data_IF_532163265995
#
_entry.id   IF_532163265995
#
_cell.length_a   1.000
_cell.length_b   1.000
_cell.length_c   1.000
_cell.angle_alpha   90.00
_cell.angle_beta   90.00
_cell.angle_gamma   90.00
#
_symmetry.space_group_name_H-M   'P 1'
#
loop_
_entity.id
_entity.type
_entity.pdbx_description
1 polymer ?
#
# COMPACT_ATOMS: atom_id res chain seq x y z
N UNK A 1 14.05 40.55 20.79
CA UNK A 1 13.04 40.61 19.76
C UNK A 1 13.30 40.08 18.27
N UNK A 2 14.06 40.03 17.73
CA UNK A 2 13.88 39.52 16.17
C UNK A 2 13.86 37.65 16.73
N UNK A 3 14.45 37.00 18.14
CA UNK A 3 14.25 35.59 18.27
C UNK A 3 12.79 35.32 18.23
N UNK A 4 12.34 36.06 19.15
CA UNK A 4 10.40 36.32 19.68
C UNK A 4 9.68 36.13 18.10
N UNK A 5 9.74 37.01 17.25
CA UNK A 5 9.40 37.11 15.79
C UNK A 5 9.44 35.54 15.09
N UNK A 6 10.85 34.87 15.52
CA UNK A 6 10.74 33.75 14.87
C UNK A 6 9.89 32.70 14.99
N UNK A 7 9.40 32.67 16.92
CA UNK A 7 8.74 31.59 17.21
C UNK A 7 7.50 31.71 16.27
N UNK A 8 6.69 33.10 16.51
CA UNK A 8 5.65 33.52 15.74
C UNK A 8 5.26 32.85 14.29
N UNK A 9 6.24 32.93 13.50
CA UNK A 9 5.93 32.05 12.18
C UNK A 9 5.56 30.69 12.28
N UNK A 10 6.33 30.29 12.94
CA UNK A 10 6.14 28.84 13.17
C UNK A 10 5.10 28.12 13.52
N UNK A 11 4.43 28.22 14.05
CA UNK A 11 2.89 28.43 14.69
C UNK A 11 2.17 27.81 13.93
N UNK A 12 1.63 28.23 13.01
CA UNK A 12 0.67 27.68 11.75
C UNK A 12 0.71 26.48 11.45
N UNK A 13 1.72 26.05 11.15
CA UNK A 13 2.46 24.84 10.22
C UNK A 13 1.73 23.30 10.79
N UNK A 14 1.45 23.61 12.26
CA UNK A 14 0.82 22.30 13.37
C UNK A 14 -0.63 22.43 13.09
N UNK A 15 -1.56 23.51 11.99
CA UNK A 15 -2.96 23.09 12.29
C UNK A 15 -3.09 21.90 11.14
N UNK A 16 -2.97 21.46 10.76
CA UNK A 16 -4.05 20.65 8.72
C UNK A 16 -3.38 19.40 9.19
N UNK A 17 -2.86 18.65 11.15
CA UNK A 17 -2.76 17.33 10.62
C UNK A 17 -4.36 16.43 10.46
N UNK A 18 -4.44 15.73 9.74
CA UNK A 18 -5.27 14.65 9.70
C UNK A 18 -6.24 14.20 10.92
N UNK A 19 -7.10 14.76 11.37
CA UNK A 19 -7.00 13.60 12.44
C UNK A 19 -8.32 12.59 12.51
N UNK A 20 -8.66 12.25 11.30
CA UNK A 20 -9.64 10.96 10.59
C UNK A 20 -8.14 9.90 10.35
N UNK A 21 -8.10 9.10 11.26
CA UNK A 21 -7.45 7.65 10.97
C UNK A 21 -7.69 7.43 9.36
N UNK A 22 -6.49 7.20 8.53
CA UNK A 22 -6.43 6.45 7.48
C UNK A 22 -5.40 5.64 7.23
N UNK A 23 -5.93 4.80 6.36
CA UNK A 23 -5.22 3.62 6.05
C UNK A 23 -4.22 4.02 4.71
N UNK A 24 -3.14 3.19 4.51
CA UNK A 24 -2.25 3.62 3.38
C UNK A 24 -1.67 1.92 3.27
N UNK A 25 -1.70 1.71 1.75
CA UNK A 25 -1.41 0.17 1.31
C UNK A 25 -0.31 1.16 0.28
N UNK A 26 0.88 0.37 0.68
CA UNK A 26 2.03 0.81 -0.34
C UNK A 26 2.57 -0.46 -1.03
N UNK A 27 2.53 -0.62 -2.04
CA UNK A 27 3.38 -2.19 -2.63
C UNK A 27 4.48 -1.67 -3.81
N UNK A 28 5.55 -2.34 -3.57
CA UNK A 28 6.51 -1.99 -4.26
C UNK A 28 7.03 -3.30 -5.22
N UNK A 29 7.09 -2.99 -6.58
CA UNK A 29 6.54 -4.00 -7.98
C UNK A 29 8.29 -4.71 -7.52
N UNK A 30 8.77 -6.04 -7.79
CA UNK A 30 9.79 -6.70 -7.72
C UNK A 30 10.52 -6.49 -6.53
N UNK A 31 9.83 -6.17 -5.49
CA UNK A 31 10.69 -6.30 -3.96
C UNK A 31 11.20 -7.54 -3.21
N UNK A 32 12.37 -7.66 -4.22
CA UNK A 32 12.64 -8.73 -2.64
C UNK A 32 13.13 -8.50 -1.42
N UNK A 33 12.67 -9.56 -0.37
CA UNK A 33 12.93 -9.43 0.92
C UNK A 33 14.61 -9.37 1.25
N UNK A 34 15.74 -10.10 0.33
CA UNK A 34 16.87 -10.06 0.38
C UNK A 34 18.03 -8.71 -0.10
N UNK A 35 17.39 -8.21 -1.31
CA UNK A 35 17.51 -7.04 -1.93
C UNK A 35 17.14 -5.59 -0.83
N UNK A 36 16.34 -5.59 -0.34
CA UNK A 36 15.19 -4.50 0.83
C UNK A 36 16.67 -5.04 1.54
N UNK A 37 17.28 -5.96 2.08
CA UNK A 37 17.86 -6.03 3.71
C UNK A 37 19.19 -5.38 3.04
N UNK A 38 19.81 -5.65 1.82
CA UNK A 38 21.14 -5.04 1.95
C UNK A 38 21.06 -3.65 1.04
N UNK A 39 19.64 -3.15 0.79
CA UNK A 39 19.99 -1.36 0.58
C UNK A 39 19.64 -0.55 1.86
N UNK A 40 20.39 0.70 1.60
CA UNK A 40 19.95 1.67 2.08
C UNK A 40 18.87 2.39 2.91
N UNK A 41 17.82 1.67 3.22
CA UNK A 41 16.58 2.46 3.63
C UNK A 41 16.00 2.99 5.11
N UNK A 42 16.50 3.75 5.22
CA UNK A 42 16.15 4.93 7.01
C UNK A 42 14.76 4.63 7.05
N UNK A 43 13.81 5.56 6.08
CA UNK A 43 12.55 5.67 6.29
C UNK A 43 11.82 4.00 6.71
N UNK A 44 12.19 3.17 5.78
CA UNK A 44 11.24 1.84 5.88
C UNK A 44 12.10 1.27 7.31
N UNK A 45 13.50 1.14 7.59
CA UNK A 45 13.87 0.91 8.63
C UNK A 45 13.37 0.90 9.90
N UNK A 46 12.76 2.26 9.64
CA UNK A 46 12.09 2.86 10.97
C UNK A 46 10.56 2.55 10.67
N UNK A 47 10.20 2.29 9.79
CA UNK A 47 8.75 1.57 9.99
C UNK A 47 8.77 0.21 10.50
N UNK A 48 9.84 -0.96 9.76
CA UNK A 48 9.92 -2.33 10.49
C UNK A 48 10.42 -2.23 12.17
N UNK A 49 11.12 -1.08 12.54
CA UNK A 49 11.48 -1.24 14.51
C UNK A 49 10.54 -0.43 14.98
N UNK A 50 9.26 0.10 14.36
CA UNK A 50 8.23 0.74 15.20
C UNK A 50 6.66 -0.44 14.56
N UNK A 51 7.07 -1.20 13.95
CA UNK A 51 5.20 -1.73 13.06
C UNK A 51 6.13 -3.51 13.53
N UNK A 52 4.86 -3.99 12.65
CA UNK A 52 4.78 -5.35 12.51
C UNK A 52 5.73 -5.65 11.38
N UNK A 53 6.50 -6.52 11.00
CA UNK A 53 7.68 -7.26 9.70
C UNK A 53 7.84 -8.49 9.56
N UNK A 54 7.25 -9.00 8.34
CA UNK A 54 7.74 -10.62 8.18
C UNK A 54 8.04 -10.36 6.84
N UNK A 55 9.33 -10.71 6.82
CA UNK A 55 10.02 -11.07 5.12
C UNK A 55 10.15 -11.91 4.71
N UNK A 56 8.98 -13.05 5.23
CA UNK A 56 8.35 -14.41 4.91
C UNK A 56 7.24 -14.06 4.04
N UNK A 57 7.36 -13.90 3.03
CA UNK A 57 6.16 -13.83 2.19
C UNK A 57 6.48 -14.28 0.43
N UNK A 58 5.70 -15.79 0.70
CA UNK A 58 5.69 -16.18 -0.51
C UNK A 58 4.23 -16.30 -1.70
N UNK A 59 4.62 -15.99 -2.83
CA UNK A 59 3.30 -15.94 -4.12
C UNK A 59 3.89 -17.00 -4.18
N UNK A 60 2.54 -17.87 -3.95
CA UNK A 60 2.38 -19.31 -4.80
C UNK A 60 1.70 -19.56 -6.15
N UNK A 61 1.76 -18.38 -6.71
CA UNK A 61 0.98 -18.21 -8.11
C UNK A 61 1.80 -17.57 -9.00
N UNK A 62 1.65 -16.99 -9.88
CA UNK A 62 1.94 -16.38 -11.17
C UNK A 62 2.52 -14.74 -11.13
N UNK A 63 4.36 -14.89 -11.03
CA UNK A 63 4.85 -13.64 -10.73
C UNK A 63 4.93 -12.79 -11.50
N UNK A 64 4.09 -12.56 -12.16
CA UNK A 64 3.25 -11.34 -12.94
C UNK A 64 3.15 -10.27 -12.42
N UNK A 65 3.21 -8.98 -13.03
CA UNK A 65 2.28 -7.82 -12.02
C UNK A 65 0.73 -7.62 -12.08
N UNK A 66 -0.10 -7.77 -13.11
CA UNK A 66 -0.95 -8.01 -12.93
C UNK A 66 -1.72 -9.03 -12.27
N UNK A 67 -1.41 -10.24 -12.28
CA UNK A 67 -1.76 -11.32 -11.34
C UNK A 67 -1.31 -10.82 -10.08
N UNK A 68 -0.37 -10.70 -9.89
CA UNK A 68 0.01 -10.33 -8.26
C UNK A 68 -0.65 -9.05 -7.57
N UNK A 69 -0.56 -7.97 -8.52
CA UNK A 69 -1.49 -7.33 -7.52
C UNK A 69 -2.93 -7.30 -7.85
N UNK A 70 -3.52 -8.00 -8.21
CA UNK A 70 -4.88 -8.66 -8.81
C UNK A 70 -5.10 -9.18 -6.98
N UNK A 71 -4.43 -10.16 -6.88
CA UNK A 71 -4.14 -11.27 -5.50
C UNK A 71 -4.32 -10.29 -4.76
N UNK A 72 -3.71 -9.30 -4.61
CA UNK A 72 -3.36 -8.47 -3.24
C UNK A 72 -4.64 -7.39 -3.36
N UNK A 73 -4.91 -7.08 -4.21
CA UNK A 73 -6.40 -6.31 -4.01
C UNK A 73 -7.41 -7.46 -3.87
N UNK A 74 -7.66 -8.26 -4.45
CA UNK A 74 -8.93 -9.09 -4.14
C UNK A 74 -9.29 -10.06 -3.30
N UNK A 75 -7.31 -10.60 -2.30
CA UNK A 75 -7.72 -11.13 -1.36
C UNK A 75 -8.07 -12.91 -2.18
N UNK A 76 -7.67 -12.91 -2.99
CA UNK A 76 -7.66 -14.47 -3.83
C UNK A 76 -6.80 -14.60 -4.96
N UNK A 77 -6.48 -15.64 -5.65
CA UNK A 77 -5.48 -15.98 -6.41
C UNK A 77 -6.13 -16.41 -7.91
N UNK A 78 -4.90 -16.37 -9.00
CA UNK A 78 -5.41 -16.33 -9.90
C UNK A 78 -6.39 -17.37 -10.90
N UNK A 79 -6.76 -18.60 -9.66
CA UNK A 79 -7.59 -19.56 -9.91
C UNK A 79 -9.30 -18.66 -9.96
N UNK A 80 -9.28 -17.67 -9.11
CA UNK A 80 -10.20 -17.14 -8.58
C UNK A 80 -10.88 -15.71 -9.36
N UNK A 81 -10.03 -14.94 -9.28
CA UNK A 81 -9.62 -13.52 -10.06
C UNK A 81 -9.24 -13.81 -11.38
N UNK A 82 -8.98 -15.03 -11.93
CA UNK A 82 -8.96 -14.82 -13.40
C UNK A 82 -7.68 -13.82 -14.42
N UNK A 83 -7.08 -13.36 -13.87
CA UNK A 83 -5.98 -12.35 -14.11
C UNK A 83 -4.65 -13.35 -14.01
N UNK A 84 -4.23 -13.31 -15.54
CA UNK A 84 -3.24 -14.30 -15.26
C UNK A 84 -1.95 -13.68 -16.17
N UNK A 85 -2.33 -12.71 -17.11
CA UNK A 85 -1.28 -11.41 -17.13
C UNK A 85 -1.07 -10.01 -16.94
N UNK A 86 -0.59 -9.24 -18.12
CA UNK A 86 -0.88 -7.56 -17.68
C UNK A 86 -2.00 -7.19 -18.54
N UNK A 87 -3.21 -8.45 -19.44
CA UNK A 87 -3.54 -7.75 -20.39
C UNK A 87 -5.20 -7.14 -19.74
N UNK A 88 -5.32 -7.68 -18.17
CA UNK A 88 -6.78 -7.64 -17.15
C UNK A 88 -7.65 -7.87 -18.38
N UNK A 89 -7.69 -8.68 -19.67
CA UNK A 89 -8.97 -9.70 -20.06
C UNK A 89 -9.45 -10.46 -19.81
N UNK A 90 -10.80 -10.72 -19.58
CA UNK A 90 -11.32 -12.46 -19.01
C UNK A 90 -11.29 -12.53 -17.66
N UNK A 91 -11.17 -11.39 -16.70
CA UNK A 91 -10.76 -11.70 -15.73
C UNK A 91 -12.40 -11.73 -14.56
N UNK A 92 -12.25 -12.15 -13.63
CA UNK A 92 -13.43 -12.34 -12.83
C UNK A 92 -13.67 -11.28 -11.54
N UNK A 93 -13.64 -9.94 -11.78
CA UNK A 93 -13.66 -9.10 -10.90
C UNK A 93 -15.01 -8.69 -10.41
N UNK A 94 -15.89 -8.92 -11.15
CA UNK A 94 -17.48 -9.17 -10.43
C UNK A 94 -17.50 -9.86 -9.30
N UNK A 95 -17.22 -11.14 -9.37
CA UNK A 95 -17.61 -12.11 -8.35
C UNK A 95 -16.36 -12.02 -7.16
N UNK A 96 -15.38 -11.30 -7.62
CA UNK A 96 -14.12 -11.30 -6.74
C UNK A 96 -13.32 -9.71 -6.84
N UNK A 97 -13.93 -9.00 -6.61
CA UNK A 97 -13.97 -7.41 -6.57
C UNK A 97 -12.71 -7.42 -5.80
N UNK A 98 -12.08 -6.12 -6.25
CA UNK A 98 -11.02 -5.34 -5.44
C UNK A 98 -11.50 -4.74 -4.73
N UNK A 99 -10.54 -4.88 -3.42
CA UNK A 99 -10.60 -3.84 -1.99
C UNK A 99 -11.24 -2.56 -2.55
N UNK A 100 -11.13 -1.72 -3.51
CA UNK A 100 -11.15 -0.41 -3.46
C UNK A 100 -12.70 -0.66 -4.06
N UNK A 101 -13.29 -1.29 -4.87
CA UNK A 101 -14.46 -1.70 -5.39
C UNK A 101 -16.07 -1.72 -3.86
N UNK A 102 -15.04 -2.29 -2.66
CA UNK A 102 -15.77 -2.55 -1.66
C UNK A 102 -15.61 -1.47 -0.80
N UNK A 103 -14.94 -0.63 -0.77
CA UNK A 103 -14.69 0.87 -0.31
C UNK A 103 -15.73 1.86 -0.71
N UNK A 104 -15.92 1.82 -2.09
CA UNK A 104 -16.74 2.56 -2.82
C UNK A 104 -17.90 2.15 -2.98
N UNK A 105 -18.61 0.98 -2.51
CA UNK A 105 -20.04 0.74 -2.57
C UNK A 105 -20.44 1.05 -0.92
N UNK A 106 -19.34 0.66 -0.13
CA UNK A 106 -19.58 1.18 1.14
C UNK A 106 -19.77 2.99 1.43
N UNK A 107 -19.20 4.03 0.82
CA UNK A 107 -19.51 5.12 1.21
C UNK A 107 -18.51 5.39 -0.45
N UNK A 108 -19.01 6.21 -1.37
CA UNK A 108 -18.08 6.71 -2.72
C UNK A 108 -17.97 8.12 -2.27
N UNK A 109 -18.23 8.80 -1.34
CA UNK A 109 -17.23 10.10 -0.90
C UNK A 109 -15.75 10.18 -0.08
N UNK A 110 -15.73 9.20 0.08
CA UNK A 110 -14.30 8.57 1.01
C UNK A 110 -12.90 9.59 0.77
#
# INVERSE_FOLDING_TARGET
MKKLLLILLCLPLCINAQTTKKVLLIGIDGCRADALELANTPTIDNLIANGIYSPDALNDDITISGPGWSAILCGVWSDKHLSVDNSFVGTDYTNYPPLFKHIEDFDANL
#
